data_IF_833435945742
#
_entry.id   IF_833435945742
#
_cell.length_a   1.000
_cell.length_b   1.000
_cell.length_c   1.000
_cell.angle_alpha   90.00
_cell.angle_beta   90.00
_cell.angle_gamma   90.00
#
_symmetry.space_group_name_H-M   'P 1'
#
loop_
_entity.id
_entity.type
_entity.pdbx_description
1 polymer ?
#
# COMPACT_ATOMS: atom_id res chain seq x y z
N UNK A 1 16.26 -9.43 -57.65
CA UNK A 1 15.25 -8.33 -57.20
C UNK A 1 14.10 -9.69 -56.20
N UNK A 2 15.04 -9.08 -54.66
CA UNK A 2 14.29 -9.88 -53.40
C UNK A 2 12.61 -9.59 -53.43
N UNK A 3 12.02 -10.57 -53.77
CA UNK A 3 10.45 -10.34 -53.34
C UNK A 3 10.28 -10.37 -51.93
N UNK A 4 10.03 -8.74 -51.42
CA UNK A 4 9.42 -8.75 -50.14
C UNK A 4 8.07 -9.96 -50.21
N UNK A 5 8.04 -10.61 -49.58
CA UNK A 5 6.49 -11.25 -49.25
C UNK A 5 6.56 -10.28 -47.94
N UNK A 6 5.25 -9.80 -48.03
CA UNK A 6 4.84 -9.06 -47.47
C UNK A 6 3.77 -9.96 -46.38
N UNK A 7 3.40 -9.92 -45.10
CA UNK A 7 2.26 -9.83 -44.38
C UNK A 7 0.65 -10.37 -44.70
N UNK A 8 0.40 -11.55 -44.32
CA UNK A 8 -0.83 -11.54 -45.29
C UNK A 8 -1.76 -10.69 -43.90
N UNK A 9 -2.92 -10.10 -45.09
CA UNK A 9 -4.18 -9.66 -44.01
C UNK A 9 -4.74 -10.65 -42.77
N UNK A 10 -4.83 -11.89 -43.43
CA UNK A 10 -5.95 -12.90 -42.36
C UNK A 10 -4.36 -13.84 -41.33
N UNK A 11 -3.08 -14.07 -42.02
CA UNK A 11 -1.89 -13.96 -40.65
C UNK A 11 -1.72 -12.64 -39.51
N UNK A 12 -2.29 -11.54 -40.26
CA UNK A 12 -2.32 -10.45 -39.26
C UNK A 12 -3.52 -10.62 -38.46
N UNK A 13 -4.96 -10.92 -38.70
CA UNK A 13 -6.12 -10.70 -38.16
C UNK A 13 -6.08 -12.28 -37.25
N UNK A 14 -5.35 -13.28 -37.49
CA UNK A 14 -5.04 -14.25 -36.87
C UNK A 14 -4.56 -14.19 -35.47
N UNK A 15 -3.12 -13.39 -35.81
CA UNK A 15 -2.42 -12.86 -34.63
C UNK A 15 -3.09 -12.04 -33.69
N UNK A 16 -3.64 -11.34 -34.11
CA UNK A 16 -4.40 -10.01 -33.01
C UNK A 16 -5.39 -11.06 -32.33
N UNK A 17 -6.32 -11.63 -33.15
CA UNK A 17 -7.08 -12.54 -32.24
C UNK A 17 -6.43 -13.43 -31.01
N UNK A 18 -5.32 -13.83 -31.16
CA UNK A 18 -4.17 -14.92 -30.12
C UNK A 18 -3.93 -14.04 -29.17
N UNK A 19 -3.57 -12.64 -29.93
CA UNK A 19 -3.27 -11.93 -28.82
C UNK A 19 -4.51 -10.96 -28.06
N UNK A 20 -5.44 -10.73 -28.41
CA UNK A 20 -6.74 -10.56 -27.63
C UNK A 20 -6.88 -11.64 -26.75
N UNK A 21 -6.83 -13.01 -27.26
CA UNK A 21 -7.52 -14.09 -25.66
C UNK A 21 -6.56 -14.09 -24.58
N UNK A 22 -5.21 -13.89 -24.84
CA UNK A 22 -4.05 -13.72 -24.29
C UNK A 22 -3.81 -12.54 -23.22
N UNK A 23 -3.87 -11.41 -23.38
CA UNK A 23 -4.27 -10.03 -23.17
C UNK A 23 -5.80 -10.10 -22.18
N UNK A 24 -6.32 -10.57 -22.15
CA UNK A 24 -8.17 -11.02 -21.67
C UNK A 24 -7.64 -11.37 -20.20
N UNK A 25 -6.31 -12.63 -20.38
CA UNK A 25 -5.82 -13.63 -19.04
C UNK A 25 -5.24 -12.73 -18.46
N UNK A 26 -3.84 -11.70 -19.03
CA UNK A 26 -2.54 -11.48 -18.62
C UNK A 26 -3.08 -10.20 -18.04
N UNK A 27 -3.61 -9.03 -18.14
CA UNK A 27 -4.40 -7.91 -17.69
C UNK A 27 -4.47 -8.07 -16.53
N UNK A 28 -5.35 -8.71 -15.84
CA UNK A 28 -6.11 -8.60 -14.99
C UNK A 28 -5.03 -9.63 -13.80
N UNK A 29 -4.47 -10.29 -14.39
CA UNK A 29 -3.42 -11.04 -13.03
C UNK A 29 -1.92 -10.37 -13.33
N UNK A 30 -1.44 -9.38 -14.08
CA UNK A 30 -0.88 -8.01 -14.05
C UNK A 30 -0.86 -7.10 -13.01
N UNK A 31 -2.61 -6.54 -13.09
CA UNK A 31 -3.02 -5.45 -12.35
C UNK A 31 -2.81 -5.85 -10.96
N UNK A 32 -3.07 -7.19 -10.65
CA UNK A 32 -3.26 -8.08 -9.25
C UNK A 32 -1.85 -8.05 -8.72
N UNK A 33 -0.94 -7.85 -9.79
CA UNK A 33 0.57 -8.55 -9.02
C UNK A 33 0.83 -7.16 -8.74
N UNK A 34 0.62 -5.40 -9.79
CA UNK A 34 0.69 -4.31 -9.19
C UNK A 34 0.63 -3.64 -8.10
N UNK A 35 -0.67 -4.43 -8.23
CA UNK A 35 -1.80 -3.81 -6.07
C UNK A 35 -0.98 -4.41 -5.23
N UNK A 36 -0.37 -5.62 -5.37
CA UNK A 36 0.02 -6.58 -4.21
C UNK A 36 1.88 -6.26 -4.06
N UNK A 37 2.42 -5.70 -5.16
CA UNK A 37 3.63 -4.61 -5.36
C UNK A 37 3.58 -3.67 -4.20
N UNK A 38 2.46 -2.69 -4.66
CA UNK A 38 1.89 -1.53 -4.03
C UNK A 38 2.13 -1.65 -2.89
N UNK A 39 1.20 -2.47 -2.40
CA UNK A 39 0.87 -3.10 -1.15
C UNK A 39 2.00 -3.26 -0.06
N UNK A 40 2.96 -3.52 -0.58
CA UNK A 40 4.08 -4.44 0.02
C UNK A 40 5.30 -3.32 0.25
N UNK A 41 5.13 -2.33 -0.59
CA UNK A 41 6.03 -1.13 -0.87
C UNK A 41 5.34 -0.31 0.22
N UNK A 42 4.22 -0.03 0.46
CA UNK A 42 3.78 0.91 1.63
C UNK A 42 3.91 0.17 2.75
N UNK A 43 3.56 -0.97 2.73
CA UNK A 43 3.85 -1.93 3.90
C UNK A 43 5.12 -1.60 4.43
N UNK A 44 6.08 -1.30 4.46
CA UNK A 44 7.58 -1.43 4.33
C UNK A 44 7.78 0.24 3.85
N UNK A 45 7.38 0.85 3.72
CA UNK A 45 7.34 2.60 3.70
C UNK A 45 7.49 2.93 5.07
N UNK A 46 5.65 2.25 5.47
CA UNK A 46 5.19 2.98 6.82
C UNK A 46 5.78 2.15 8.32
N UNK A 47 6.57 1.01 7.77
CA UNK A 47 6.81 0.06 8.65
C UNK A 47 8.53 0.29 9.49
N UNK A 48 9.30 1.32 8.58
CA UNK A 48 10.65 1.87 8.70
C UNK A 48 10.33 3.29 9.76
N UNK A 49 8.75 3.70 9.79
CA UNK A 49 8.74 4.51 10.59
C UNK A 49 8.79 4.52 12.12
N UNK A 50 8.60 2.95 12.48
CA UNK A 50 7.97 2.37 13.74
C UNK A 50 9.48 3.13 14.73
N UNK A 51 10.33 2.81 14.27
CA UNK A 51 11.74 3.14 15.31
C UNK A 51 12.04 4.73 15.41
N UNK A 52 11.38 5.56 14.40
CA UNK A 52 11.38 6.69 15.37
C UNK A 52 10.41 7.07 15.74
N UNK A 53 9.14 6.66 15.13
CA UNK A 53 7.95 6.94 16.21
C UNK A 53 8.17 6.66 18.06
N UNK A 54 8.74 4.72 17.84
CA UNK A 54 9.49 4.65 19.23
C UNK A 54 10.03 5.70 20.32
N UNK A 55 11.16 6.24 19.66
CA UNK A 55 11.81 7.39 20.06
C UNK A 55 11.69 8.79 20.76
N UNK A 56 9.90 9.29 19.84
CA UNK A 56 9.22 10.20 19.98
C UNK A 56 8.47 9.67 21.26
N UNK A 57 7.97 8.63 20.93
CA UNK A 57 7.02 8.56 22.28
C UNK A 57 7.89 8.18 23.35
N UNK A 58 8.92 7.23 23.38
CA UNK A 58 9.61 7.92 24.86
C UNK A 58 9.70 9.09 25.36
N UNK A 59 10.64 9.90 24.39
CA UNK A 59 11.27 11.07 24.52
C UNK A 59 9.54 12.17 24.86
N UNK A 60 8.61 11.75 24.97
CA UNK A 60 7.68 12.61 25.15
C UNK A 60 7.16 13.42 23.81
N UNK A 61 7.70 13.51 22.87
CA UNK A 61 7.34 14.14 21.86
C UNK A 61 6.17 14.16 21.05
N UNK A 62 5.13 14.61 20.89
CA UNK A 62 3.98 14.95 20.14
C UNK A 62 4.20 14.10 18.56
N UNK A 63 2.99 13.93 18.07
CA UNK A 63 3.41 13.43 16.56
C UNK A 63 3.33 14.23 15.69
N UNK A 64 2.93 15.46 15.75
CA UNK A 64 3.13 16.49 14.92
C UNK A 64 3.95 16.90 15.02
N UNK A 65 5.08 17.11 16.03
CA UNK A 65 6.83 17.94 16.08
C UNK A 65 7.75 16.24 16.38
N UNK A 66 7.55 15.10 15.95
CA UNK A 66 7.92 14.06 15.20
C UNK A 66 8.50 13.84 13.77
N UNK A 67 10.14 14.06 13.96
CA UNK A 67 10.73 13.70 12.58
C UNK A 67 11.13 11.87 12.19
N UNK A 68 9.55 11.86 11.88
CA UNK A 68 10.04 10.64 10.83
C UNK A 68 10.92 10.01 9.87
N UNK A 69 11.81 10.96 9.68
CA UNK A 69 12.97 10.62 8.57
C UNK A 69 11.85 10.47 7.27
N UNK A 70 11.20 10.43 7.20
CA UNK A 70 10.34 10.12 5.50
C UNK A 70 10.34 10.86 4.34
N UNK A 71 10.21 9.59 3.53
CA UNK A 71 10.10 10.08 2.29
C UNK A 71 8.63 10.21 1.26
N UNK A 72 8.31 11.35 0.87
CA UNK A 72 7.00 11.46 0.20
C UNK A 72 6.79 10.33 -0.78
N UNK A 73 6.13 9.52 -0.42
CA UNK A 73 5.18 8.13 -1.34
C UNK A 73 4.06 8.82 -2.31
N UNK A 74 4.07 8.29 -3.17
CA UNK A 74 3.79 8.92 -4.35
C UNK A 74 2.33 8.08 -4.26
N UNK A 75 2.25 6.89 -3.73
CA UNK A 75 1.08 5.95 -3.31
C UNK A 75 -0.02 6.12 -2.31
N UNK A 76 0.62 6.93 -1.82
CA UNK A 76 -0.42 7.54 -0.07
C UNK A 76 -0.98 9.32 -1.20
N UNK A 77 -2.27 9.64 -0.45
CA UNK A 77 -2.56 10.64 -0.28
C UNK A 77 -2.06 11.68 -0.68
N UNK A 78 -2.76 13.16 -1.09
CA UNK A 78 -2.44 14.02 -2.10
C UNK A 78 -0.79 14.59 -1.78
N UNK A 79 -0.27 14.70 -2.55
CA UNK A 79 1.64 14.87 -3.11
C UNK A 79 1.86 16.71 -1.97
N UNK A 80 1.14 17.33 -1.43
CA UNK A 80 1.57 18.78 -0.99
C UNK A 80 1.47 18.71 0.86
N UNK A 81 0.60 17.74 1.83
CA UNK A 81 0.35 17.44 3.04
C UNK A 81 0.46 15.96 3.24
N UNK A 82 0.58 14.71 2.46
CA UNK A 82 0.52 13.51 2.74
C UNK A 82 -0.40 13.76 3.87
N UNK A 83 -2.22 13.75 3.62
CA UNK A 83 -3.52 13.49 3.55
C UNK A 83 -3.76 12.05 3.79
N UNK A 84 -2.74 11.12 3.20
CA UNK A 84 -2.54 9.66 3.33
C UNK A 84 -1.70 9.19 4.44
N UNK A 85 -0.92 9.46 5.26
CA UNK A 85 -0.04 9.07 6.03
C UNK A 85 -0.53 9.99 7.51
N UNK A 86 -1.08 9.34 8.57
CA UNK A 86 -1.35 9.69 9.76
C UNK A 86 -1.36 9.36 11.04
N UNK A 87 0.04 9.98 11.56
CA UNK A 87 0.70 9.08 12.77
C UNK A 87 -0.21 9.72 13.92
N UNK A 88 -0.76 9.17 15.30
CA UNK A 88 -1.60 9.49 16.02
C UNK A 88 -1.34 9.00 17.07
N UNK A 89 -0.09 9.69 18.26
CA UNK A 89 0.58 9.15 19.55
C UNK A 89 -0.81 9.01 20.66
N UNK A 90 -0.68 8.04 21.61
CA UNK A 90 -1.32 8.54 22.91
C UNK A 90 -0.60 9.29 23.63
N UNK A 91 -1.75 9.62 24.53
CA UNK A 91 -1.11 10.86 25.73
C UNK A 91 0.20 10.87 26.37
N UNK A 92 0.46 9.40 26.92
CA UNK A 92 1.24 8.96 27.48
C UNK A 92 2.22 7.84 26.77
N UNK A 93 3.22 7.52 26.79
CA UNK A 93 4.42 6.13 26.36
C UNK A 93 3.39 5.09 26.53
N UNK A 94 2.34 4.81 27.60
CA UNK A 94 1.68 3.58 28.00
C UNK A 94 0.24 3.37 27.09
N UNK A 95 -0.35 4.59 26.45
CA UNK A 95 -1.01 4.69 25.48
C UNK A 95 -1.14 4.24 24.02
N UNK A 96 -1.91 3.79 23.75
CA UNK A 96 -1.78 3.25 21.89
C UNK A 96 -1.74 4.45 20.92
N UNK A 97 -0.72 4.22 19.95
CA UNK A 97 -0.10 4.94 19.13
C UNK A 97 -0.21 4.12 17.78
N UNK A 98 -1.16 4.32 16.57
CA UNK A 98 -1.03 4.56 15.13
C UNK A 98 -0.26 5.56 14.16
N UNK A 99 -0.16 4.03 12.83
CA UNK A 99 0.46 4.76 11.96
C UNK A 99 -0.36 4.43 10.91
N UNK A 100 -1.22 5.66 10.11
CA UNK A 100 -2.10 5.06 9.27
C UNK A 100 -1.63 5.49 8.04
N UNK A 101 -1.53 4.61 6.51
CA UNK A 101 -1.46 4.48 5.84
C UNK A 101 -2.91 4.26 4.74
N UNK A 102 -2.90 5.51 3.95
CA UNK A 102 -4.67 5.30 3.37
C UNK A 102 -4.08 5.43 1.80
N UNK A 103 -4.30 4.74 0.84
CA UNK A 103 -3.65 4.54 -0.73
C UNK A 103 -4.49 5.16 -1.10
N UNK A 104 -3.64 6.79 -2.03
CA UNK A 104 -4.13 7.56 -2.90
C UNK A 104 -4.37 7.60 -4.07
N UNK A 105 -4.80 8.14 -5.17
CA UNK A 105 -5.23 8.20 -6.33
C UNK A 105 -4.18 7.39 -7.52
N UNK A 106 -2.71 7.36 -6.85
CA UNK A 106 -1.64 6.36 -7.98
C UNK A 106 -2.05 5.56 -7.50
N UNK A 107 -2.20 5.12 -6.12
CA UNK A 107 -2.52 3.87 -6.07
C UNK A 107 -3.43 2.38 -6.95
N UNK A 108 -3.22 1.04 -7.34
CA UNK A 108 -4.00 0.88 -8.36
C UNK A 108 -5.34 0.74 -7.63
N UNK A 109 -6.30 0.04 -9.19
CA UNK A 109 -7.46 0.97 -8.55
C UNK A 109 -7.97 -0.06 -7.60
N UNK A 110 -7.82 -1.61 -7.39
CA UNK A 110 -8.20 -2.56 -6.42
C UNK A 110 -7.80 -1.76 -5.24
N UNK A 111 -6.87 -0.96 -4.52
CA UNK A 111 -6.25 -1.00 -3.37
C UNK A 111 -6.69 0.74 -3.09
N UNK A 112 -7.35 1.59 -3.75
CA UNK A 112 -7.46 2.82 -3.78
C UNK A 112 -8.35 3.13 -2.38
N UNK A 113 -8.19 4.15 -1.83
CA UNK A 113 -8.85 4.21 -0.61
C UNK A 113 -8.69 3.73 0.71
N UNK A 114 -8.24 2.89 0.22
CA UNK A 114 -7.53 1.36 1.70
C UNK A 114 -6.70 1.81 2.20
N UNK A 115 -6.56 0.95 3.49
CA UNK A 115 -6.41 1.65 4.62
C UNK A 115 -4.63 0.45 4.91
N UNK A 116 -3.56 1.05 5.34
CA UNK A 116 -2.61 -0.02 5.92
C UNK A 116 -2.44 0.41 7.31
N UNK A 117 -2.46 0.04 8.72
CA UNK A 117 -2.45 0.69 9.69
C UNK A 117 -1.20 -0.38 10.76
N UNK A 118 -0.63 0.15 11.75
CA UNK A 118 0.34 -0.30 12.31
C UNK A 118 -0.12 0.17 13.69
N UNK A 119 -0.66 -0.49 14.60
CA UNK A 119 -0.86 -0.12 15.97
C UNK A 119 0.43 -0.76 16.61
N UNK A 120 0.84 0.30 17.80
CA UNK A 120 1.15 -0.18 18.78
C UNK A 120 0.57 -0.37 20.07
N UNK A 121 0.72 -1.35 20.84
CA UNK A 121 0.42 -1.45 22.07
C UNK A 121 1.15 -0.62 23.07
N UNK A 122 0.42 0.29 23.63
CA UNK A 122 1.21 1.07 24.75
C UNK A 122 1.76 0.51 25.71
N UNK A 123 0.90 -0.58 26.36
CA UNK A 123 1.60 -1.44 27.41
C UNK A 123 2.33 -2.36 27.17
N UNK A 124 2.94 -2.60 26.02
CA UNK A 124 4.19 -3.90 25.57
C UNK A 124 5.20 -3.17 24.76
N UNK A 125 4.81 -1.79 24.03
CA UNK A 125 5.49 -1.14 22.69
C UNK A 125 5.21 -2.64 21.81
N UNK A 126 4.18 -3.23 21.64
CA UNK A 126 4.12 -4.38 20.57
C UNK A 126 3.52 -3.73 19.05
N UNK A 127 4.19 -3.71 18.13
CA UNK A 127 3.72 -3.23 16.95
C UNK A 127 3.00 -4.41 16.23
N UNK A 128 1.48 -4.34 16.09
CA UNK A 128 0.85 -4.90 15.05
C UNK A 128 0.17 -4.47 13.79
N UNK A 129 0.11 -5.38 12.52
CA UNK A 129 0.21 -5.00 11.47
C UNK A 129 -1.50 -5.35 11.06
N UNK A 130 -2.64 -4.17 10.75
CA UNK A 130 -3.96 -4.34 10.25
C UNK A 130 -4.01 -4.04 8.73
N UNK A 131 -4.99 -4.35 7.92
CA UNK A 131 -5.35 -3.77 6.32
C UNK A 131 -6.82 -3.96 6.16
N UNK A 132 -7.43 -2.94 5.36
CA UNK A 132 -8.38 -3.32 4.71
C UNK A 132 -8.72 -3.39 3.34
N UNK A 133 -7.39 -4.54 2.68
CA UNK A 133 -7.39 -4.45 1.11
C UNK A 133 -7.72 -5.91 1.23
N UNK A 134 -8.10 -5.94 -0.10
CA UNK A 134 -8.68 -7.49 -0.11
C UNK A 134 -7.80 -8.41 0.25
N UNK A 135 -8.05 -9.56 0.72
CA UNK A 135 -7.18 -10.76 0.75
C UNK A 135 -5.80 -11.08 0.04
N UNK A 136 -6.32 -11.38 -1.14
CA UNK A 136 -5.60 -11.76 -2.26
C UNK A 136 -4.38 -10.14 -2.43
N UNK A 137 -4.23 -9.03 -1.89
CA UNK A 137 -3.21 -8.50 -1.64
C UNK A 137 -2.51 -8.09 -0.42
N UNK A 138 -2.72 -9.13 0.24
CA UNK A 138 -2.64 -8.39 1.96
C UNK A 138 -1.32 -9.18 2.03
N UNK A 139 -0.43 -8.23 2.57
CA UNK A 139 1.12 -8.56 2.70
C UNK A 139 1.30 -9.25 3.93
N UNK A 140 2.65 -10.21 4.16
CA UNK A 140 2.35 -11.10 4.78
C UNK A 140 2.73 -9.99 6.16
N UNK A 141 2.49 -10.55 7.23
CA UNK A 141 2.78 -9.99 8.44
C UNK A 141 2.16 -9.05 8.97
N UNK A 142 0.80 -8.34 8.06
CA UNK A 142 -0.53 -7.86 8.57
C UNK A 142 -1.83 -8.97 8.79
N UNK A 143 -2.33 -8.60 9.70
CA UNK A 143 -3.93 -9.59 10.03
C UNK A 143 -5.05 -8.49 8.37
N UNK A 144 -5.67 -9.33 8.37
CA UNK A 144 -7.01 -8.50 7.78
C UNK A 144 -7.48 -7.67 8.97
N UNK A 145 -8.14 -6.72 8.75
CA UNK A 145 -8.75 -6.25 9.61
C UNK A 145 -10.45 -6.96 9.86
N UNK A 146 -10.26 -7.44 11.12
CA UNK A 146 -11.36 -7.94 11.39
C UNK A 146 -12.25 -6.59 12.05
N UNK A 147 -13.52 -6.83 10.97
CA UNK A 147 -14.77 -5.21 11.48
C UNK A 147 -14.50 -4.67 13.21
N UNK A 148 -14.34 -3.37 12.96
CA UNK A 148 -13.69 -3.10 14.68
C UNK A 148 -15.29 -3.42 15.57
N UNK A 149 -15.09 -3.74 16.63
CA UNK A 149 -15.76 -3.51 17.83
C UNK A 149 -17.15 -2.43 17.46
N UNK A 150 -18.11 -2.64 16.95
CA UNK A 150 -19.47 -1.56 17.55
C UNK A 150 -19.33 -1.46 18.76
N UNK A 151 -19.28 -0.86 19.53
CA UNK A 151 -19.39 -0.18 20.38
C UNK A 151 -20.78 0.64 20.78
#
# INVERSE_FOLDING_TARGET
MNAQKGFTLIELMIVVAIIGILAAIAIPQYQNYIAKSQVSRVMSEVGAMKTAAETCINDGIADNACEFGWTSSNLLGAKTLQTGLVATFGATAAADSTLVATFGANAAQAIKTKKLTWTRAGATGTWTCTTDVDAKYKPAGCSGTAAAPTS
#
